data_IF_628553418499
#
_entry.id   IF_628553418499
#
_cell.length_a   1.000
_cell.length_b   1.000
_cell.length_c   1.000
_cell.angle_alpha   90.00
_cell.angle_beta   90.00
_cell.angle_gamma   90.00
#
_symmetry.space_group_name_H-M   'P 1'
#
loop_
_entity.id
_entity.type
_entity.pdbx_description
1 polymer ?
#
# COMPACT_ATOMS: atom_id res chain seq x y z
N UNK A 1 4.08 1.97 15.54
CA UNK A 1 2.79 2.63 15.42
C UNK A 1 1.90 2.71 14.04
N UNK A 2 1.03 2.00 13.41
CA UNK A 2 -0.10 1.87 12.34
C UNK A 2 -1.40 2.82 12.31
N UNK A 3 -1.39 3.40 11.38
CA UNK A 3 -2.64 4.76 11.16
C UNK A 3 -3.33 4.45 9.98
N UNK A 4 -4.66 4.29 9.61
CA UNK A 4 -5.49 3.69 8.72
C UNK A 4 -6.50 5.11 8.22
N UNK A 5 -6.60 5.78 7.34
CA UNK A 5 -7.31 6.94 7.23
C UNK A 5 -8.20 6.38 6.16
N UNK A 6 -9.45 6.36 6.60
CA UNK A 6 -11.04 5.84 6.06
C UNK A 6 -12.03 7.14 6.05
N UNK A 7 -12.71 7.18 4.97
CA UNK A 7 -14.19 7.74 4.51
C UNK A 7 -14.63 7.94 3.11
N UNK A 8 -15.66 8.77 3.20
CA UNK A 8 -16.04 8.77 1.77
C UNK A 8 -15.42 9.37 0.47
N UNK A 9 -15.60 9.25 -0.54
CA UNK A 9 -14.79 10.08 -1.59
C UNK A 9 -14.90 11.63 -1.73
N UNK A 10 -13.41 12.07 -1.67
CA UNK A 10 -13.42 13.55 -1.96
C UNK A 10 -13.50 14.17 -0.11
N UNK A 11 -13.30 13.47 0.43
CA UNK A 11 -13.21 14.35 1.63
C UNK A 11 -11.34 14.37 2.15
N UNK A 12 -10.54 14.34 1.19
CA UNK A 12 -9.47 14.62 1.62
C UNK A 12 -8.42 13.82 2.74
N UNK A 13 -9.27 12.71 2.09
CA UNK A 13 -8.32 11.84 3.21
C UNK A 13 -6.93 11.30 2.50
N UNK A 14 -6.35 11.44 1.23
CA UNK A 14 -4.80 11.24 0.29
C UNK A 14 -4.25 12.51 1.22
N UNK A 15 -4.81 13.85 0.96
CA UNK A 15 -3.99 15.25 1.77
C UNK A 15 -3.64 14.70 3.07
N UNK A 16 -4.84 14.85 3.83
CA UNK A 16 -4.79 14.15 5.27
C UNK A 16 -3.10 13.03 5.60
N UNK A 17 -3.32 11.95 4.86
CA UNK A 17 -2.64 10.41 5.05
C UNK A 17 -0.87 11.52 4.46
N UNK A 18 -0.71 11.97 3.58
CA UNK A 18 0.16 12.55 2.80
C UNK A 18 0.89 13.42 3.95
N UNK A 19 0.12 14.56 4.50
CA UNK A 19 0.37 15.63 5.55
C UNK A 19 0.95 14.56 6.90
N UNK A 20 0.54 13.90 7.16
CA UNK A 20 0.71 12.96 8.27
C UNK A 20 2.14 11.85 8.38
N UNK A 21 1.97 11.46 7.30
CA UNK A 21 3.61 10.95 6.55
C UNK A 21 4.61 11.79 6.55
N UNK A 22 4.90 13.07 6.32
CA UNK A 22 5.18 13.95 5.83
C UNK A 22 5.59 14.37 7.09
N UNK A 23 4.61 14.82 8.14
CA UNK A 23 5.06 15.75 9.55
C UNK A 23 5.93 14.28 10.17
N UNK A 24 5.20 12.57 9.95
CA UNK A 24 6.70 11.97 10.87
C UNK A 24 7.40 11.75 10.48
N UNK A 25 7.68 11.82 8.80
CA UNK A 25 9.11 11.66 8.44
C UNK A 25 10.55 13.07 9.20
N UNK A 26 9.39 14.31 8.86
CA UNK A 26 10.66 15.31 9.31
C UNK A 26 10.79 15.25 10.73
N UNK A 27 9.61 14.44 11.66
CA UNK A 27 10.37 13.77 12.84
C UNK A 27 11.21 13.18 13.21
N UNK A 28 12.13 12.79 11.95
CA UNK A 28 12.89 11.96 12.12
C UNK A 28 12.06 10.23 12.22
N UNK A 29 11.41 9.87 11.91
CA UNK A 29 10.35 8.51 12.06
C UNK A 29 10.85 7.99 10.79
N UNK A 30 11.14 6.57 11.06
CA UNK A 30 10.86 5.96 9.39
C UNK A 30 9.72 5.36 9.38
N UNK A 31 8.98 6.05 8.10
CA UNK A 31 7.59 6.15 7.47
C UNK A 31 7.27 5.36 6.28
N UNK A 32 6.31 4.34 6.39
CA UNK A 32 6.05 3.49 5.11
C UNK A 32 4.34 4.25 4.86
N UNK A 33 4.57 4.89 4.09
CA UNK A 33 3.02 5.38 3.02
C UNK A 33 2.73 4.15 2.11
N UNK A 34 1.27 3.97 2.46
CA UNK A 34 0.85 2.97 2.04
C UNK A 34 -0.71 3.65 1.11
N UNK A 35 -0.93 3.87 -0.18
CA UNK A 35 -1.58 3.92 -1.06
C UNK A 35 -2.83 2.55 -0.99
N UNK A 36 -3.47 2.78 -0.55
CA UNK A 36 -5.12 1.59 -0.63
C UNK A 36 -6.16 2.22 -1.35
N UNK A 37 -6.29 3.18 -1.68
CA UNK A 37 -6.91 3.44 -2.77
C UNK A 37 -6.80 3.59 -4.12
N UNK A 38 -7.41 2.43 -5.07
CA UNK A 38 -7.80 2.44 -6.47
C UNK A 38 -6.96 3.47 -7.39
N UNK A 39 -7.32 4.54 -6.87
CA UNK A 39 -7.05 5.91 -8.01
C UNK A 39 -5.40 6.15 -7.88
N UNK A 40 -4.72 5.71 -6.84
CA UNK A 40 -3.29 6.08 -6.19
C UNK A 40 -2.72 7.26 -6.10
N UNK A 41 -3.19 8.56 -6.11
CA UNK A 41 -3.08 9.75 -5.85
C UNK A 41 -1.69 10.04 -4.27
N UNK A 42 -1.88 9.44 -3.74
CA UNK A 42 -0.76 9.49 -2.55
C UNK A 42 0.59 10.02 -2.91
N UNK A 43 1.38 8.97 -3.66
CA UNK A 43 2.73 9.38 -4.49
C UNK A 43 2.87 10.85 -5.27
N UNK A 44 1.42 11.34 -5.57
CA UNK A 44 1.39 12.75 -6.62
C UNK A 44 1.42 13.68 -5.26
N UNK A 45 0.43 13.15 -4.11
CA UNK A 45 0.46 14.05 -2.46
C UNK A 45 1.82 14.37 -2.24
N UNK A 46 2.88 13.04 -2.16
CA UNK A 46 4.16 13.29 -1.40
C UNK A 46 5.03 13.98 -2.43
N UNK A 47 4.65 14.32 -3.75
CA UNK A 47 5.79 14.96 -4.49
C UNK A 47 6.38 14.35 -5.19
N UNK A 48 6.27 12.41 -5.51
CA UNK A 48 7.03 11.91 -6.08
C UNK A 48 7.21 11.93 -7.38
N UNK A 49 8.03 12.46 -8.24
CA UNK A 49 8.49 13.00 -9.76
C UNK A 49 8.48 11.54 -10.35
N UNK A 50 8.96 10.54 -10.05
CA UNK A 50 8.94 8.88 -10.58
C UNK A 50 8.01 8.37 -10.72
N UNK A 51 6.51 8.13 -11.09
CA UNK A 51 5.75 7.34 -10.47
C UNK A 51 5.53 5.88 -11.07
N UNK A 52 6.78 5.92 -12.08
CA UNK A 52 6.84 4.51 -13.04
C UNK A 52 7.80 3.47 -12.72
N UNK A 53 8.39 4.10 -11.22
CA UNK A 53 9.54 3.39 -10.23
C UNK A 53 8.82 2.44 -9.19
N UNK A 54 7.34 3.17 -8.77
CA UNK A 54 6.12 2.19 -8.01
C UNK A 54 5.65 0.89 -8.69
N UNK A 55 6.03 -0.17 -8.04
CA UNK A 55 5.31 -1.21 -8.44
C UNK A 55 3.92 -1.95 -7.76
N UNK A 56 2.91 -2.14 -8.29
CA UNK A 56 1.46 -2.16 -7.12
C UNK A 56 1.83 -3.44 -7.22
N UNK A 57 1.50 -3.91 -5.29
CA UNK A 57 1.31 -5.00 -5.06
C UNK A 57 0.63 -5.66 -5.81
N UNK A 58 -0.30 -5.35 -6.68
CA UNK A 58 -0.95 -6.61 -7.48
C UNK A 58 -0.16 -7.04 -8.78
N UNK A 59 1.23 -6.06 -9.07
CA UNK A 59 1.78 -7.03 -10.08
C UNK A 59 2.97 -7.62 -9.51
N UNK A 60 3.32 -7.84 -8.29
CA UNK A 60 4.07 -8.84 -7.41
C UNK A 60 3.65 -10.11 -7.51
N UNK A 61 3.45 -10.49 -8.60
CA UNK A 61 2.83 -12.12 -8.33
C UNK A 61 3.43 -13.39 -7.55
N UNK A 62 4.49 -12.97 -7.62
CA UNK A 62 5.87 -13.78 -7.13
C UNK A 62 5.56 -13.84 -5.75
N UNK A 63 6.08 -12.62 -5.05
CA UNK A 63 4.79 -12.36 -3.80
C UNK A 63 3.88 -12.42 -3.30
N UNK A 64 3.23 -12.43 -3.92
CA UNK A 64 1.35 -12.70 -3.64
C UNK A 64 1.62 -14.03 -3.38
N UNK A 65 2.15 -14.85 -4.01
CA UNK A 65 1.99 -16.25 -4.06
C UNK A 65 2.69 -17.14 -3.20
N UNK A 66 3.88 -16.77 -2.81
CA UNK A 66 4.65 -16.71 -1.65
C UNK A 66 4.15 -16.57 -0.47
N UNK A 67 3.30 -15.09 0.01
CA UNK A 67 2.78 -14.98 0.86
C UNK A 67 1.31 -15.64 1.35
N UNK A 68 0.52 -15.93 0.25
CA UNK A 68 -0.69 -16.37 0.47
C UNK A 68 -0.71 -18.35 0.17
N UNK A 69 0.45 -18.39 -0.24
CA UNK A 69 0.52 -20.06 -0.39
C UNK A 69 -0.38 -20.55 -1.40
N UNK A 70 -0.82 -19.84 -2.47
CA UNK A 70 -1.26 -19.94 -3.41
C UNK A 70 -0.26 -21.31 -4.23
N UNK A 71 -0.98 -21.76 -4.81
CA UNK A 71 -0.62 -22.87 -6.13
C UNK A 71 0.18 -22.45 -7.87
N UNK A 72 0.80 -22.72 -8.28
CA UNK A 72 0.57 -22.68 -9.85
C UNK A 72 0.20 -22.76 -10.93
N UNK A 73 -0.80 -23.21 -10.52
CA UNK A 73 -2.44 -23.70 -11.26
C UNK A 73 -3.27 -23.93 -10.83
N UNK A 74 -4.64 -24.11 -11.29
CA UNK A 74 -5.49 -24.54 -11.14
C UNK A 74 -7.00 -23.47 -10.68
N UNK A 75 -8.09 -23.71 -11.15
CA UNK A 75 -9.72 -23.10 -10.78
C UNK A 75 -9.93 -23.54 -9.24
N UNK A 76 -10.33 -23.02 -8.26
CA UNK A 76 -11.09 -23.49 -6.74
C UNK A 76 -9.84 -23.72 -6.07
N UNK A 77 -8.98 -22.99 -5.80
CA UNK A 77 -7.34 -23.40 -5.31
C UNK A 77 -7.82 -22.29 -3.75
N UNK A 78 -7.36 -22.55 -2.67
CA UNK A 78 -7.09 -21.95 -1.49
C UNK A 78 -6.55 -21.02 -1.14
N UNK A 79 -6.76 -19.72 -0.65
CA UNK A 79 -6.00 -19.12 -0.48
C UNK A 79 -5.51 -18.73 1.32
N UNK A 80 -4.75 -18.90 1.45
CA UNK A 80 -4.23 -17.80 2.90
C UNK A 80 -4.81 -16.51 3.14
N UNK A 81 -5.86 -15.95 3.28
CA UNK A 81 -6.33 -14.72 3.65
C UNK A 81 -5.82 -13.88 5.14
N UNK A 82 -5.03 -14.59 5.66
CA UNK A 82 -4.19 -13.68 6.54
C UNK A 82 -2.63 -14.40 6.53
N UNK A 83 -2.06 -14.17 5.30
CA UNK A 83 -0.80 -14.38 5.14
C UNK A 83 0.18 -13.62 6.08
N UNK A 84 1.37 -14.61 6.33
CA UNK A 84 2.58 -13.72 7.24
C UNK A 84 3.58 -12.50 5.93
N UNK A 85 3.31 -11.14 6.89
CA UNK A 85 3.75 -10.57 6.42
C UNK A 85 4.64 -9.60 7.39
N UNK A 86 5.63 -9.83 8.19
CA UNK A 86 6.08 -9.67 9.29
C UNK A 86 7.27 -9.06 9.03
N UNK A 87 8.42 -9.37 8.18
CA UNK A 87 9.62 -9.25 6.45
C UNK A 87 9.52 -8.13 5.95
#
# INVERSE_FOLDING_TARGET
>A
MKIAVSGKGGVGKTTLSAGLALTFAQSGRKVFAIDADPACNLAAALGCQDRSKIVHVGEMKELIRERTGAPNEGYGVFFKMNPQVAD
#
